data_IF_015432465825
#
_entry.id   IF_015432465825
#
_cell.length_a   1.000
_cell.length_b   1.000
_cell.length_c   1.000
_cell.angle_alpha   90.00
_cell.angle_beta   90.00
_cell.angle_gamma   90.00
#
_symmetry.space_group_name_H-M   'P 1'
#
loop_
_entity.id
_entity.type
_entity.pdbx_description
1 polymer ?
#
# COMPACT_ATOMS: atom_id res chain seq x y z
N UNK A 1 74.56 -41.21 112.73
CA UNK A 1 73.62 -40.30 113.56
C UNK A 1 72.45 -39.61 112.39
N UNK A 2 71.55 -39.79 112.33
CA UNK A 2 70.16 -39.30 112.32
C UNK A 2 69.77 -38.61 110.68
N UNK A 3 68.52 -39.39 110.69
CA UNK A 3 67.92 -39.67 109.36
C UNK A 3 66.91 -38.83 109.72
N UNK A 4 66.37 -38.38 109.05
CA UNK A 4 65.23 -37.38 108.04
C UNK A 4 64.73 -38.09 107.28
N UNK A 5 63.52 -38.16 106.72
CA UNK A 5 62.69 -38.54 105.65
C UNK A 5 62.45 -37.25 104.85
N UNK A 6 62.47 -37.14 103.02
CA UNK A 6 61.94 -35.75 102.65
C UNK A 6 60.38 -36.30 102.26
N UNK A 7 59.62 -35.38 102.47
CA UNK A 7 58.29 -35.41 101.82
C UNK A 7 58.15 -35.57 100.15
N UNK A 8 57.18 -36.98 99.87
CA UNK A 8 56.82 -37.47 98.37
C UNK A 8 56.05 -35.99 97.83
N UNK A 9 56.66 -36.35 95.96
CA UNK A 9 55.73 -35.07 95.79
C UNK A 9 53.48 -35.58 95.14
N UNK A 10 53.13 -34.70 95.52
CA UNK A 10 51.62 -34.81 95.06
C UNK A 10 51.34 -35.14 94.00
N UNK A 11 50.95 -36.59 93.21
CA UNK A 11 50.68 -36.33 92.10
C UNK A 11 48.97 -35.57 91.98
N UNK A 12 49.55 -34.04 90.72
CA UNK A 12 47.92 -33.65 90.90
C UNK A 12 47.38 -33.98 89.31
N UNK A 13 46.27 -34.88 89.20
CA UNK A 13 45.63 -35.55 87.91
C UNK A 13 45.17 -34.62 87.07
N UNK A 14 46.37 -33.56 86.16
CA UNK A 14 45.42 -31.98 85.84
C UNK A 14 44.65 -33.09 84.18
N UNK A 15 43.37 -33.70 84.63
CA UNK A 15 42.31 -33.64 83.58
C UNK A 15 42.07 -32.66 82.20
N UNK A 16 43.06 -32.18 81.99
CA UNK A 16 42.72 -31.38 80.66
C UNK A 16 41.41 -31.60 79.71
N UNK A 17 40.57 -31.13 79.21
CA UNK A 17 39.59 -31.42 77.98
C UNK A 17 40.54 -32.09 77.68
N UNK A 18 40.30 -33.24 76.84
CA UNK A 18 40.19 -34.04 75.59
C UNK A 18 39.87 -33.28 74.74
N UNK A 19 40.52 -32.65 73.96
CA UNK A 19 39.52 -32.13 72.56
C UNK A 19 39.82 -33.64 71.65
N UNK A 20 39.08 -33.76 71.09
CA UNK A 20 38.64 -34.71 69.78
C UNK A 20 39.26 -34.80 68.90
N UNK A 21 40.51 -35.72 68.34
CA UNK A 21 41.29 -35.61 67.33
C UNK A 21 40.36 -35.44 66.30
N UNK A 22 39.84 -34.50 65.85
CA UNK A 22 39.21 -34.45 64.53
C UNK A 22 40.49 -34.84 63.18
N UNK A 23 40.18 -35.75 62.81
CA UNK A 23 41.14 -36.17 61.87
C UNK A 23 40.97 -35.47 60.99
N UNK A 24 41.87 -34.59 60.69
CA UNK A 24 41.68 -33.31 59.40
C UNK A 24 41.64 -33.94 57.79
N UNK A 25 42.59 -35.01 57.88
CA UNK A 25 42.46 -35.84 56.45
C UNK A 25 41.34 -36.17 56.22
N UNK A 26 39.85 -36.76 56.59
CA UNK A 26 39.40 -37.03 56.66
C UNK A 26 37.77 -35.69 56.01
N UNK A 27 37.77 -35.19 57.29
CA UNK A 27 37.37 -33.55 56.95
C UNK A 27 37.87 -33.15 55.59
N UNK A 28 38.98 -32.76 55.49
CA UNK A 28 39.64 -32.42 54.37
C UNK A 28 39.04 -32.94 52.95
N UNK A 29 38.77 -34.27 52.89
CA UNK A 29 38.55 -35.11 51.81
C UNK A 29 37.26 -34.61 51.38
N UNK A 30 36.27 -35.39 52.54
CA UNK A 30 35.02 -34.96 52.56
C UNK A 30 34.45 -32.79 51.79
N UNK A 31 35.29 -32.50 51.91
CA UNK A 31 35.07 -31.18 51.51
C UNK A 31 35.62 -31.05 50.26
N UNK A 32 36.18 -31.27 49.98
CA UNK A 32 37.08 -31.68 48.82
C UNK A 32 35.77 -32.53 47.68
N UNK A 33 35.42 -33.45 48.08
CA UNK A 33 34.48 -34.26 47.47
C UNK A 33 33.28 -33.53 47.56
N UNK A 34 32.69 -32.67 48.44
CA UNK A 34 31.67 -32.07 48.74
C UNK A 34 31.58 -30.81 47.17
N UNK A 35 32.76 -29.79 47.28
CA UNK A 35 32.65 -29.30 46.09
C UNK A 35 33.23 -29.79 44.71
N UNK A 36 33.70 -30.72 44.69
CA UNK A 36 33.87 -31.69 43.49
C UNK A 36 32.39 -32.08 43.04
N UNK A 37 31.49 -32.75 43.99
CA UNK A 37 29.91 -32.97 43.60
C UNK A 37 29.33 -31.57 42.96
N UNK A 38 29.50 -30.34 44.19
CA UNK A 38 28.84 -29.71 43.92
C UNK A 38 29.07 -28.72 42.51
N UNK A 39 30.48 -28.83 42.07
CA UNK A 39 30.80 -28.47 40.51
C UNK A 39 30.48 -29.18 39.61
N UNK A 40 30.30 -30.51 39.58
CA UNK A 40 29.66 -31.69 39.17
C UNK A 40 27.95 -31.12 38.71
N UNK A 41 27.27 -31.31 39.89
CA UNK A 41 25.94 -30.96 39.94
C UNK A 41 25.88 -29.15 39.11
N UNK A 42 26.50 -28.80 39.25
CA UNK A 42 26.64 -27.07 38.86
C UNK A 42 26.76 -27.27 37.00
N UNK A 43 27.18 -27.88 36.86
CA UNK A 43 28.10 -28.35 35.89
C UNK A 43 26.58 -29.35 34.66
N UNK A 44 26.28 -30.06 35.23
CA UNK A 44 25.16 -30.92 34.88
C UNK A 44 23.88 -29.97 34.72
N UNK A 45 23.55 -29.38 36.26
CA UNK A 45 22.26 -28.19 35.95
C UNK A 45 22.52 -26.95 35.04
N UNK A 46 23.92 -26.50 34.68
CA UNK A 46 24.00 -25.55 33.62
C UNK A 46 24.37 -26.01 32.19
N UNK A 47 24.88 -27.29 32.13
CA UNK A 47 25.07 -27.75 30.48
C UNK A 47 24.07 -28.33 29.90
N UNK A 48 22.80 -27.68 30.31
CA UNK A 48 21.44 -27.78 29.08
C UNK A 48 21.06 -26.52 28.69
N UNK A 49 20.82 -26.86 27.27
CA UNK A 49 20.39 -25.62 26.19
C UNK A 49 19.80 -26.06 25.39
N UNK A 50 17.92 -25.36 25.40
CA UNK A 50 17.37 -26.03 24.29
C UNK A 50 17.31 -24.89 23.29
N UNK A 51 17.61 -25.54 22.39
CA UNK A 51 16.89 -24.44 20.98
C UNK A 51 15.12 -24.83 20.37
N UNK A 52 14.87 -23.77 20.57
CA UNK A 52 13.27 -23.45 20.10
C UNK A 52 13.15 -23.93 18.47
N UNK A 53 11.42 -24.63 18.22
CA UNK A 53 11.64 -24.82 16.91
C UNK A 53 11.55 -23.35 15.94
N UNK A 54 12.31 -23.30 14.76
CA UNK A 54 12.48 -22.24 14.18
C UNK A 54 13.55 -21.51 14.18
N UNK A 55 14.66 -21.91 15.09
CA UNK A 55 15.68 -21.61 15.41
C UNK A 55 16.92 -22.40 15.17
N UNK A 56 17.94 -21.92 15.16
CA UNK A 56 19.24 -22.70 15.00
C UNK A 56 20.02 -22.88 16.03
N UNK A 57 20.76 -22.85 16.84
CA UNK A 57 22.01 -22.65 18.14
C UNK A 57 23.49 -22.88 17.28
N UNK A 58 23.64 -21.82 17.55
CA UNK A 58 25.17 -21.46 17.33
C UNK A 58 26.05 -21.64 18.09
N UNK A 59 26.63 -22.59 18.27
CA UNK A 59 27.87 -22.69 19.21
C UNK A 59 29.38 -21.78 19.50
N UNK A 60 29.17 -21.43 20.73
CA UNK A 60 30.36 -20.72 20.99
C UNK A 60 31.15 -20.94 22.16
N UNK A 61 32.79 -21.63 21.63
CA UNK A 61 33.99 -21.55 22.14
C UNK A 61 34.56 -20.79 22.70
N UNK A 62 34.38 -20.41 24.12
CA UNK A 62 35.24 -19.19 24.31
C UNK A 62 35.16 -17.81 23.73
N UNK A 63 34.10 -17.47 23.25
CA UNK A 63 33.50 -16.62 22.32
C UNK A 63 33.79 -16.81 20.65
N UNK A 64 34.00 -17.48 20.70
CA UNK A 64 34.73 -18.00 19.06
C UNK A 64 33.76 -18.99 18.48
N UNK A 65 32.87 -18.25 17.65
CA UNK A 65 31.97 -19.50 16.68
C UNK A 65 32.99 -20.77 16.46
N UNK A 66 32.19 -21.82 16.45
CA UNK A 66 33.23 -23.31 16.29
C UNK A 66 32.62 -24.13 15.11
N UNK A 67 31.51 -23.29 14.09
CA UNK A 67 30.80 -23.53 13.21
C UNK A 67 29.85 -25.33 13.18
N UNK A 68 29.47 -25.48 14.81
CA UNK A 68 29.08 -26.50 15.37
C UNK A 68 27.29 -25.73 15.09
N UNK A 69 26.52 -26.27 14.62
CA UNK A 69 25.14 -25.65 14.51
C UNK A 69 24.04 -27.02 15.19
N UNK A 70 23.46 -26.65 15.90
CA UNK A 70 22.05 -27.09 16.74
C UNK A 70 21.24 -27.13 16.34
N UNK A 71 20.92 -28.11 15.77
CA UNK A 71 19.06 -28.31 15.31
C UNK A 71 17.96 -28.03 16.57
N UNK A 72 16.41 -27.76 15.93
CA UNK A 72 15.64 -27.57 17.51
C UNK A 72 15.87 -28.74 18.74
N UNK A 73 16.09 -29.02 19.35
CA UNK A 73 15.84 -29.80 20.19
C UNK A 73 17.07 -29.21 21.73
N UNK A 74 17.04 -30.36 22.27
CA UNK A 74 17.31 -30.33 23.74
C UNK A 74 19.16 -30.67 23.50
N UNK A 75 20.24 -29.60 23.59
CA UNK A 75 21.65 -29.92 23.18
C UNK A 75 22.46 -30.08 24.86
N UNK A 76 23.15 -30.58 25.00
CA UNK A 76 24.19 -30.43 25.84
C UNK A 76 25.56 -29.50 26.20
N UNK A 77 25.68 -28.71 26.67
CA UNK A 77 26.92 -27.98 26.27
C UNK A 77 27.93 -27.63 27.80
N UNK A 78 29.00 -27.10 27.93
CA UNK A 78 29.95 -27.60 28.80
C UNK A 78 29.49 -26.03 28.98
N UNK A 79 28.85 -25.60 30.51
CA UNK A 79 28.90 -24.13 30.61
C UNK A 79 30.42 -24.21 31.16
N UNK A 80 30.39 -22.29 31.53
CA UNK A 80 31.37 -21.58 31.28
C UNK A 80 32.14 -21.54 30.25
N UNK A 81 32.26 -22.70 29.26
CA UNK A 81 33.37 -22.63 27.78
C UNK A 81 32.46 -22.43 27.05
N UNK A 82 31.71 -22.89 27.08
CA UNK A 82 30.63 -22.85 25.58
C UNK A 82 29.31 -21.82 25.84
N UNK A 83 28.79 -21.43 24.76
CA UNK A 83 27.53 -20.45 24.77
C UNK A 83 26.85 -20.78 23.89
N UNK A 84 25.70 -20.86 23.55
CA UNK A 84 24.24 -20.88 22.14
C UNK A 84 23.97 -19.64 22.03
N UNK A 85 24.19 -19.30 21.04
CA UNK A 85 23.17 -18.49 20.26
C UNK A 85 22.05 -18.98 19.45
N UNK A 86 21.06 -18.85 19.72
CA UNK A 86 19.61 -19.07 18.97
C UNK A 86 19.34 -17.82 18.00
N UNK A 87 19.89 -18.45 16.84
CA UNK A 87 19.16 -17.37 15.01
C UNK A 87 17.89 -17.89 15.10
N UNK A 88 17.09 -16.93 14.37
CA UNK A 88 15.78 -17.67 13.88
C UNK A 88 15.88 -17.68 12.57
N UNK A 89 15.44 -18.59 11.75
CA UNK A 89 15.67 -19.36 10.52
C UNK A 89 14.43 -19.17 9.90
N UNK A 90 13.18 -18.51 10.57
CA UNK A 90 11.94 -18.44 9.76
C UNK A 90 11.85 -17.51 8.89
N UNK A 91 10.92 -17.45 7.78
CA UNK A 91 11.10 -15.72 6.87
C UNK A 91 10.63 -14.84 7.69
N UNK A 92 11.42 -13.62 7.76
CA UNK A 92 11.12 -12.41 8.49
C UNK A 92 10.79 -11.04 7.61
N UNK A 93 10.28 -9.91 7.72
CA UNK A 93 9.84 -9.04 6.69
C UNK A 93 10.55 -7.70 7.18
N UNK A 94 11.39 -7.29 6.75
CA UNK A 94 11.52 -5.52 6.64
C UNK A 94 10.89 -4.49 6.00
N UNK A 95 10.38 -3.13 6.84
CA UNK A 95 9.82 -2.88 5.79
C UNK A 95 10.46 -1.18 5.99
N UNK A 96 10.43 -0.64 4.94
CA UNK A 96 10.93 0.60 5.41
C UNK A 96 9.67 1.49 4.55
N UNK A 97 9.05 2.35 5.48
CA UNK A 97 8.33 3.33 4.91
C UNK A 97 8.44 4.77 5.45
N UNK A 98 7.30 5.59 4.57
CA UNK A 98 7.64 7.07 5.04
C UNK A 98 6.90 7.42 5.91
N UNK A 99 5.93 6.74 6.35
CA UNK A 99 4.77 7.20 7.82
C UNK A 99 5.58 6.50 9.40
N UNK A 100 5.86 7.75 9.76
CA UNK A 100 6.26 7.33 11.32
C UNK A 100 5.37 6.71 11.88
N UNK A 101 6.03 5.00 12.43
CA UNK A 101 5.13 4.26 13.21
C UNK A 101 4.96 3.36 12.24
N UNK A 102 5.74 3.25 11.02
CA UNK A 102 4.97 2.11 10.07
C UNK A 102 6.81 1.21 9.85
N UNK A 103 6.43 0.42 9.83
CA UNK A 103 7.63 -0.21 9.41
C UNK A 103 8.70 -1.11 10.41
N UNK A 104 9.98 -0.92 10.49
CA UNK A 104 10.92 -1.92 11.33
C UNK A 104 11.69 -0.55 12.25
N UNK A 105 11.60 0.69 12.09
CA UNK A 105 12.53 1.68 12.34
C UNK A 105 11.20 2.99 12.54
N UNK A 106 10.57 2.72 13.31
CA UNK A 106 9.01 3.51 13.76
C UNK A 106 9.56 4.73 14.31
N UNK A 107 10.90 5.24 14.71
CA UNK A 107 11.40 6.70 15.28
C UNK A 107 11.12 7.44 13.93
N UNK A 108 11.32 6.72 13.18
CA UNK A 108 11.04 8.24 11.82
C UNK A 108 11.22 7.44 10.52
N UNK A 109 10.39 8.59 9.52
CA UNK A 109 10.76 7.98 8.11
C UNK A 109 11.50 6.97 7.70
N UNK A 110 11.93 5.86 6.94
CA UNK A 110 12.49 5.55 6.42
C UNK A 110 12.66 5.00 4.61
N UNK A 111 11.06 5.44 4.38
CA UNK A 111 11.69 4.84 2.69
C UNK A 111 12.78 5.20 1.75
N UNK A 112 12.71 4.49 1.29
CA UNK A 112 14.18 5.01 -0.20
C UNK A 112 13.52 5.79 -1.33
N UNK A 113 14.42 7.19 -0.86
CA UNK A 113 14.66 8.24 -1.50
C UNK A 113 15.25 7.65 -3.01
N UNK A 114 14.66 7.63 -4.46
CA UNK A 114 15.23 7.43 -5.34
C UNK A 114 14.92 9.20 -6.17
N UNK A 115 15.68 8.62 -7.46
CA UNK A 115 15.51 9.53 -8.73
C UNK A 115 15.53 9.10 -9.64
N UNK A 116 14.42 9.30 -10.46
CA UNK A 116 13.99 8.51 -11.91
C UNK A 116 14.68 9.28 -12.85
N UNK A 117 14.58 8.89 -14.13
CA UNK A 117 15.45 9.35 -15.17
C UNK A 117 15.13 10.91 -15.41
N UNK A 118 13.86 11.24 -15.18
CA UNK A 118 13.30 12.50 -15.53
C UNK A 118 13.97 13.51 -14.43
N UNK A 119 14.90 13.03 -13.94
CA UNK A 119 14.98 13.39 -12.47
C UNK A 119 14.38 14.01 -11.40
N UNK A 120 12.68 13.84 -11.23
CA UNK A 120 12.59 13.53 -10.36
C UNK A 120 12.65 12.98 -9.00
N UNK A 121 12.34 13.51 -7.80
CA UNK A 121 13.00 12.75 -6.83
C UNK A 121 11.64 11.95 -6.13
N UNK A 122 11.52 10.81 -6.27
CA UNK A 122 10.09 9.77 -5.61
C UNK A 122 10.49 9.04 -4.25
N UNK A 123 9.83 9.15 -3.25
CA UNK A 123 9.83 8.40 -2.22
C UNK A 123 9.10 6.93 -2.21
N UNK A 124 9.92 5.68 -1.95
CA UNK A 124 9.36 4.22 -2.18
C UNK A 124 9.31 3.65 -1.01
N UNK A 125 8.22 3.33 -0.67
CA UNK A 125 8.04 2.33 0.67
C UNK A 125 7.97 0.63 -0.31
N UNK A 126 8.62 0.15 0.99
CA UNK A 126 9.21 -1.22 0.43
C UNK A 126 8.94 -2.26 2.17
N UNK A 127 8.51 -3.41 1.43
CA UNK A 127 8.97 -4.84 2.15
C UNK A 127 9.94 -5.76 1.26
N UNK A 128 11.11 -5.94 2.37
CA UNK A 128 11.73 -7.03 1.99
C UNK A 128 11.58 -8.17 2.66
N UNK A 129 11.25 -9.78 1.80
CA UNK A 129 11.20 -11.24 2.90
C UNK A 129 12.52 -11.71 2.41
N UNK A 130 12.89 -12.00 3.95
CA UNK A 130 14.32 -12.45 3.81
C UNK A 130 14.13 -13.84 5.25
N UNK A 131 14.99 -14.70 4.98
CA UNK A 131 15.16 -15.42 6.18
C UNK A 131 17.25 -15.97 6.22
N UNK A 132 17.32 -16.12 7.04
CA UNK A 132 18.69 -16.60 7.53
C UNK A 132 19.09 -18.34 6.73
N UNK A 133 20.31 -18.63 6.53
CA UNK A 133 20.05 -20.25 5.99
C UNK A 133 19.99 -20.96 6.73
N UNK A 134 19.38 -21.93 6.81
CA UNK A 134 19.62 -22.40 8.10
C UNK A 134 20.66 -23.47 7.81
N UNK A 135 21.07 -24.26 7.52
CA UNK A 135 22.82 -24.74 7.12
C UNK A 135 23.91 -23.79 7.39
N UNK A 136 23.97 -22.53 7.23
CA UNK A 136 25.05 -21.76 6.92
C UNK A 136 24.91 -20.25 8.20
N UNK A 137 24.12 -20.69 9.06
CA UNK A 137 23.60 -19.72 10.36
C UNK A 137 25.03 -19.46 11.32
N UNK A 138 26.13 -20.78 11.67
CA UNK A 138 27.43 -19.71 11.77
C UNK A 138 27.78 -19.29 11.22
N UNK A 139 28.36 -18.96 9.47
CA UNK A 139 29.18 -18.33 8.75
C UNK A 139 27.85 -16.78 9.04
N UNK A 140 26.54 -17.02 9.17
CA UNK A 140 25.25 -15.52 9.38
C UNK A 140 26.16 -15.12 10.87
N UNK A 141 26.22 -15.94 11.72
CA UNK A 141 26.80 -15.26 13.12
C UNK A 141 27.78 -14.75 13.17
N UNK A 142 28.83 -15.22 12.45
CA UNK A 142 30.52 -14.38 12.17
C UNK A 142 30.59 -13.33 11.49
N UNK A 143 29.37 -13.15 10.14
CA UNK A 143 29.66 -12.07 9.47
C UNK A 143 29.23 -10.62 11.10
N UNK A 144 27.67 -11.22 10.97
CA UNK A 144 26.66 -10.75 11.12
C UNK A 144 26.17 -10.09 12.76
N UNK A 145 26.66 -11.26 13.34
CA UNK A 145 26.41 -11.35 14.82
C UNK A 145 24.68 -11.46 15.11
N UNK A 146 23.58 -10.33 14.90
CA UNK A 146 22.49 -10.59 15.27
C UNK A 146 21.66 -10.25 13.42
N UNK A 147 20.65 -10.19 14.03
CA UNK A 147 19.93 -10.45 12.34
C UNK A 147 19.63 -8.68 12.35
N UNK A 148 19.18 -8.02 13.45
CA UNK A 148 19.26 -6.58 13.44
C UNK A 148 20.63 -5.60 12.95
N UNK A 149 21.57 -6.61 13.16
CA UNK A 149 22.46 -5.90 12.61
C UNK A 149 22.98 -6.08 10.74
N UNK A 150 22.15 -7.35 10.41
CA UNK A 150 22.41 -7.61 9.40
C UNK A 150 21.28 -6.45 8.33
N UNK A 151 20.11 -6.54 9.15
CA UNK A 151 18.90 -5.59 8.59
C UNK A 151 19.97 -4.04 8.16
N UNK A 152 20.81 -3.81 9.62
CA UNK A 152 20.88 -2.56 9.20
C UNK A 152 22.40 -2.10 8.21
N UNK A 153 22.96 -3.44 8.18
CA UNK A 153 24.57 -3.11 7.76
C UNK A 153 24.65 -3.75 6.31
N UNK A 154 23.50 -4.55 5.91
CA UNK A 154 23.36 -5.48 4.77
C UNK A 154 22.37 -4.82 3.98
N UNK A 155 21.17 -5.12 4.51
CA UNK A 155 19.69 -5.41 3.87
C UNK A 155 19.53 -4.21 3.61
N UNK A 156 19.60 -2.70 4.58
CA UNK A 156 19.20 -1.67 4.40
C UNK A 156 19.92 -0.84 2.95
N UNK A 157 21.47 -0.87 3.12
CA UNK A 157 22.16 -0.08 2.29
C UNK A 157 22.11 -0.77 0.67
N UNK A 158 21.87 -2.04 0.78
CA UNK A 158 22.08 -3.07 -0.59
C UNK A 158 20.64 -2.79 -1.23
N UNK A 159 19.61 -2.96 -0.05
CA UNK A 159 17.92 -2.51 -0.78
C UNK A 159 18.26 -1.00 -1.48
N UNK A 160 18.59 0.31 -0.81
CA UNK A 160 18.69 1.50 -0.82
C UNK A 160 19.49 1.56 -2.15
N UNK A 161 20.72 0.81 -2.91
CA UNK A 161 21.74 0.81 -3.67
C UNK A 161 20.83 0.50 -4.78
N UNK A 162 20.37 -0.52 -5.01
CA UNK A 162 20.03 -1.18 -6.00
C UNK A 162 18.49 -0.63 -6.60
N UNK A 163 17.73 -0.21 -5.62
CA UNK A 163 16.64 0.65 -5.87
C UNK A 163 16.66 1.83 -6.61
N UNK A 164 17.84 2.54 -6.25
CA UNK A 164 18.14 3.71 -6.77
C UNK A 164 18.83 3.57 -8.37
N UNK A 165 19.64 2.50 -8.18
CA UNK A 165 20.21 2.72 -9.17
C UNK A 165 19.47 2.03 -10.76
N UNK A 166 18.02 0.95 -10.30
CA UNK A 166 16.69 0.55 -10.75
C UNK A 166 16.06 1.98 -10.83
N UNK A 167 15.64 2.44 -10.28
CA UNK A 167 14.93 3.52 -10.38
C UNK A 167 15.25 4.60 -11.50
N UNK A 168 16.44 4.91 -11.79
CA UNK A 168 17.32 5.81 -12.45
C UNK A 168 17.24 5.69 -14.09
N UNK A 169 16.78 4.00 -14.48
CA UNK A 169 16.09 3.94 -15.60
C UNK A 169 15.07 4.10 -15.95
N UNK A 170 13.61 4.26 -15.08
CA UNK A 170 12.96 4.53 -15.56
C UNK A 170 12.11 5.81 -15.05
N UNK A 171 10.95 5.91 -16.15
CA UNK A 171 10.07 7.13 -15.76
C UNK A 171 9.90 7.47 -14.47
N UNK A 172 9.25 8.75 -14.10
CA UNK A 172 8.33 8.76 -13.02
C UNK A 172 6.59 8.62 -13.00
N UNK A 173 6.37 8.71 -14.39
CA UNK A 173 5.16 8.05 -14.98
C UNK A 173 4.90 6.29 -14.82
N UNK A 174 6.15 5.82 -15.22
CA UNK A 174 5.99 4.59 -15.04
C UNK A 174 6.24 3.78 -13.94
N UNK A 175 6.66 4.23 -12.81
CA UNK A 175 6.92 3.94 -11.67
C UNK A 175 5.57 3.83 -10.41
N UNK A 176 5.26 5.02 -11.26
CA UNK A 176 3.95 4.83 -10.49
C UNK A 176 2.46 4.15 -10.77
N UNK A 177 2.74 3.99 -11.70
CA UNK A 177 1.77 2.54 -12.50
C UNK A 177 1.77 0.68 -11.56
N UNK A 178 1.00 0.22 -11.85
CA UNK A 178 1.07 -1.33 -10.68
C UNK A 178 2.44 -1.89 -11.88
N UNK A 179 1.92 -1.97 -12.73
CA UNK A 179 3.53 -2.76 -13.73
C UNK A 179 4.80 -2.08 -13.43
N UNK A 180 4.70 -0.72 -13.56
CA UNK A 180 6.49 -0.19 -13.59
C UNK A 180 6.47 -0.35 -11.95
N UNK A 181 6.00 -0.51 -10.61
CA UNK A 181 6.06 -0.92 -9.26
C UNK A 181 6.35 -2.64 -9.82
N UNK A 182 5.63 -3.46 -10.32
CA UNK A 182 6.21 -5.14 -10.49
C UNK A 182 7.77 -4.90 -10.95
N UNK A 183 7.83 -4.67 -12.14
CA UNK A 183 9.17 -4.29 -12.92
C UNK A 183 10.27 -3.83 -11.91
N UNK A 184 9.93 -3.15 -10.85
CA UNK A 184 10.89 -2.47 -10.19
C UNK A 184 10.96 -3.04 -9.49
N UNK A 185 10.05 -3.88 -8.61
CA UNK A 185 10.23 -5.15 -7.82
C UNK A 185 10.93 -5.79 -7.92
N UNK A 186 11.00 -6.74 -9.26
CA UNK A 186 11.51 -7.77 -9.70
C UNK A 186 13.30 -7.68 -10.70
N UNK A 187 13.23 -5.95 -10.90
CA UNK A 187 14.62 -6.05 -10.99
C UNK A 187 15.20 -5.36 -10.03
N UNK A 188 14.71 -4.87 -8.61
CA UNK A 188 15.47 -4.94 -7.31
C UNK A 188 15.57 -6.38 -6.97
N UNK A 189 15.03 -7.30 -7.00
CA UNK A 189 14.97 -8.93 -6.41
C UNK A 189 16.52 -9.64 -7.31
N UNK A 190 16.61 -9.34 -8.19
CA UNK A 190 17.57 -10.14 -8.96
C UNK A 190 18.45 -9.59 -8.47
N UNK A 191 19.04 -8.44 -8.16
CA UNK A 191 20.13 -7.79 -7.81
C UNK A 191 20.43 -7.98 -6.35
N UNK A 192 19.20 -8.01 -5.51
CA UNK A 192 19.52 -8.20 -4.37
C UNK A 192 19.95 -9.70 -4.09
N UNK A 193 19.15 -10.37 -4.73
CA UNK A 193 19.41 -11.82 -4.83
C UNK A 193 21.13 -11.93 -4.86
N UNK A 194 21.43 -11.32 -6.16
CA UNK A 194 22.68 -11.47 -6.03
C UNK A 194 24.26 -10.69 -5.29
N UNK A 195 23.42 -9.73 -4.20
CA UNK A 195 23.86 -9.39 -3.01
C UNK A 195 23.91 -10.16 -2.18
N UNK A 196 22.75 -11.07 -2.01
CA UNK A 196 23.11 -12.21 -0.40
C UNK A 196 23.61 -13.36 -0.88
N UNK A 197 24.73 -13.66 -1.85
CA UNK A 197 25.16 -14.37 -2.11
C UNK A 197 26.14 -14.51 -1.23
N UNK A 198 26.40 -15.88 -0.25
CA UNK A 198 27.41 -15.58 0.41
C UNK A 198 27.64 -14.77 2.18
N UNK A 199 26.46 -14.09 2.11
CA UNK A 199 26.07 -13.79 3.49
C UNK A 199 25.34 -14.67 4.25
N UNK A 200 24.96 -15.80 4.31
CA UNK A 200 23.80 -16.47 4.79
C UNK A 200 22.74 -16.33 4.73
N UNK A 201 21.92 -15.78 4.21
CA UNK A 201 20.55 -14.52 3.94
C UNK A 201 19.81 -15.30 2.70
N UNK A 202 18.74 -15.89 2.48
CA UNK A 202 18.11 -16.17 1.43
C UNK A 202 17.10 -14.99 1.23
N UNK A 203 16.62 -14.27 0.08
CA UNK A 203 16.01 -13.28 -0.13
C UNK A 203 14.74 -13.77 -0.66
N UNK A 204 13.48 -13.98 -0.04
CA UNK A 204 12.24 -14.65 -0.56
C UNK A 204 11.57 -13.98 -1.69
N UNK A 205 11.51 -12.39 -1.40
CA UNK A 205 10.06 -11.50 -1.94
C UNK A 205 11.26 -9.94 -1.56
N UNK A 206 10.77 -9.11 -2.55
CA UNK A 206 11.30 -7.78 -2.51
C UNK A 206 9.49 -7.58 -2.63
N UNK A 207 8.60 -6.39 -2.28
CA UNK A 207 7.52 -5.95 -2.73
C UNK A 207 7.71 -4.51 -2.63
N UNK A 208 7.65 -3.71 -3.40
CA UNK A 208 7.42 -2.10 -3.82
C UNK A 208 5.65 -1.79 -2.89
N UNK A 209 5.37 -1.55 -2.06
CA UNK A 209 3.85 -0.99 -1.97
C UNK A 209 3.61 0.48 -1.88
N UNK A 210 4.37 1.33 -1.69
CA UNK A 210 3.41 2.81 -2.02
C UNK A 210 4.80 3.83 -2.81
N UNK A 211 4.36 4.42 -3.49
CA UNK A 211 5.06 5.63 -3.91
C UNK A 211 4.77 6.85 -4.03
N UNK A 212 5.34 7.39 -3.34
CA UNK A 212 5.17 9.54 -2.88
C UNK A 212 5.48 9.86 -3.88
N UNK A 213 5.06 10.95 -4.79
CA UNK A 213 5.37 11.51 -5.60
C UNK A 213 5.56 13.53 -4.99
N UNK A 214 6.47 14.18 -5.20
CA UNK A 214 6.37 15.19 -5.00
C UNK A 214 5.22 16.08 -5.53
N UNK A 215 4.54 16.82 -4.31
CA UNK A 215 3.03 17.28 -4.53
C UNK A 215 2.91 18.82 -5.88
N UNK A 216 4.32 18.77 -6.17
CA UNK A 216 4.10 19.44 -7.43
C UNK A 216 3.95 18.90 -9.15
N UNK A 217 4.54 17.43 -8.73
CA UNK A 217 4.22 16.49 -9.84
C UNK A 217 2.64 15.77 -9.75
N UNK A 218 2.49 15.41 -8.84
CA UNK A 218 1.03 14.99 -8.57
C UNK A 218 0.01 16.11 -8.97
N UNK A 219 0.40 17.52 -9.05
CA UNK A 219 -0.21 18.64 -9.46
C UNK A 219 -0.54 18.73 -11.02
N UNK A 220 0.83 18.30 -11.58
CA UNK A 220 1.11 18.36 -13.00
C UNK A 220 0.42 17.10 -13.78
N UNK A 221 0.21 16.11 -12.78
CA UNK A 221 -0.39 14.97 -13.49
C UNK A 221 -1.62 14.84 -13.33
N UNK A 222 -2.12 15.10 -12.57
CA UNK A 222 -3.83 15.66 -12.33
C UNK A 222 -4.09 16.62 -13.22
N UNK A 223 -3.27 17.46 -13.83
CA UNK A 223 -3.77 18.79 -14.62
C UNK A 223 -3.66 18.00 -16.35
N UNK A 224 -2.60 17.75 -16.30
CA UNK A 224 -2.46 16.62 -17.50
C UNK A 224 -3.25 15.76 -17.71
N UNK A 225 -4.10 14.92 -16.56
CA UNK A 225 -5.29 14.02 -17.08
C UNK A 225 -6.77 14.71 -17.15
N UNK A 226 -6.86 16.00 -16.29
CA UNK A 226 -7.81 16.74 -16.59
C UNK A 226 -8.10 17.33 -17.86
N UNK A 227 -6.43 18.00 -18.29
CA UNK A 227 -6.89 18.14 -20.30
C UNK A 227 -6.81 17.16 -21.14
N UNK A 228 -6.76 15.76 -20.74
CA UNK A 228 -6.52 14.24 -21.49
C UNK A 228 -8.51 13.90 -21.73
N UNK A 229 -8.76 14.34 -20.53
CA UNK A 229 -10.55 13.72 -20.20
C UNK A 229 -11.36 15.01 -21.11
N UNK A 230 -10.92 16.19 -21.01
CA UNK A 230 -11.68 17.08 -21.76
C UNK A 230 -11.67 17.22 -23.21
N UNK A 231 -10.27 16.72 -23.71
CA UNK A 231 -9.74 16.54 -25.13
C UNK A 231 -10.87 15.59 -25.20
N UNK A 232 -10.73 13.90 -24.58
CA UNK A 232 -11.63 12.87 -25.10
C UNK A 232 -12.96 13.19 -24.96
N UNK A 233 -13.97 14.08 -23.88
CA UNK A 233 -14.72 14.88 -24.29
C UNK A 233 -15.52 15.33 -25.37
N UNK A 234 -14.79 16.59 -25.55
CA UNK A 234 -14.98 17.26 -26.81
C UNK A 234 -15.04 16.30 -27.93
N UNK A 235 -13.93 15.11 -28.18
CA UNK A 235 -13.92 14.24 -29.09
C UNK A 235 -15.72 13.44 -29.45
N UNK A 236 -15.75 13.47 -28.04
CA UNK A 236 -17.34 12.73 -28.22
C UNK A 236 -18.55 13.51 -28.75
N UNK A 237 -18.08 14.80 -28.05
CA UNK A 237 -19.13 16.13 -28.45
C UNK A 237 -19.46 16.30 -30.07
N UNK A 238 -18.24 16.09 -30.81
CA UNK A 238 -17.92 15.98 -31.88
C UNK A 238 -18.61 14.47 -33.00
N UNK A 239 -18.09 13.81 -32.09
CA UNK A 239 -18.66 12.50 -33.10
C UNK A 239 -20.47 12.93 -32.40
N UNK A 240 -21.16 12.82 -31.60
CA UNK A 240 -22.35 13.04 -31.44
C UNK A 240 -23.42 14.29 -32.56
N UNK A 241 -22.59 15.13 -32.12
CA UNK A 241 -22.67 16.07 -33.61
C UNK A 241 -22.91 15.77 -35.04
N UNK A 242 -21.59 14.53 -34.84
CA UNK A 242 -21.71 14.20 -36.55
C UNK A 242 -22.91 13.08 -36.82
N UNK A 243 -23.24 12.54 -36.13
CA UNK A 243 -24.05 11.74 -35.88
C UNK A 243 -25.57 12.04 -35.93
N UNK A 244 -25.50 13.32 -35.40
CA UNK A 244 -27.05 14.05 -34.94
C UNK A 244 -27.33 14.65 -36.93
N UNK A 245 -26.03 15.05 -36.98
CA UNK A 245 -26.12 15.71 -38.37
C UNK A 245 -26.65 14.51 -39.45
N UNK A 246 -25.82 13.37 -39.48
CA UNK A 246 -26.45 12.60 -40.30
C UNK A 246 -27.79 11.85 -40.11
N UNK A 247 -27.90 11.96 -38.74
CA UNK A 247 -29.78 11.59 -38.36
C UNK A 247 -30.55 12.42 -39.10
N UNK A 248 -29.88 13.97 -39.08
CA UNK A 248 -31.24 14.80 -39.80
C UNK A 248 -30.87 14.71 -41.28
N UNK A 249 -29.52 14.45 -41.72
CA UNK A 249 -29.68 14.51 -43.72
C UNK A 249 -30.46 13.33 -43.90
N UNK A 250 -30.75 12.08 -42.76
CA UNK A 250 -31.48 11.00 -43.36
C UNK A 250 -32.77 11.13 -43.16
N UNK A 251 -33.36 11.77 -42.20
CA UNK A 251 -34.33 11.95 -41.66
C UNK A 251 -34.90 13.17 -43.11
N UNK A 252 -34.00 13.99 -43.40
CA UNK A 252 -34.49 15.22 -44.50
C UNK A 252 -34.86 14.60 -45.61
N UNK A 253 -33.67 13.67 -45.88
CA UNK A 253 -34.15 12.80 -47.53
C UNK A 253 -35.22 11.84 -47.31
N UNK A 254 -35.71 10.90 -46.20
CA UNK A 254 -36.68 10.23 -46.04
C UNK A 254 -38.18 11.03 -46.12
N UNK A 255 -37.87 12.18 -45.35
CA UNK A 255 -39.23 13.17 -45.89
C UNK A 255 -39.08 13.80 -47.53
N UNK A 256 -38.02 13.92 -47.76
CA UNK A 256 -38.58 14.64 -49.53
C UNK A 256 -38.71 13.06 -50.19
N UNK A 257 -38.27 12.08 -49.66
CA UNK A 257 -38.75 10.92 -50.62
C UNK A 257 -40.39 10.39 -50.33
N UNK A 258 -40.99 10.53 -49.08
CA UNK A 258 -42.40 10.66 -49.00
C UNK A 258 -43.13 11.29 -49.36
N UNK A 259 -42.76 13.18 -49.73
CA UNK A 259 -43.28 14.16 -50.36
C UNK A 259 -43.05 13.58 -51.88
N UNK A 260 -41.94 13.09 -52.40
CA UNK A 260 -42.27 12.90 -54.17
C UNK A 260 -43.14 11.18 -54.49
N UNK A 261 -43.09 10.49 -53.44
CA UNK A 261 -43.60 9.23 -53.34
C UNK A 261 -45.58 9.88 -53.10
N UNK A 262 -46.00 10.90 -52.33
CA UNK A 262 -47.08 11.27 -52.34
C UNK A 262 -47.63 12.12 -53.20
N UNK A 263 -46.56 12.41 -53.97
CA UNK A 263 -46.65 13.68 -55.25
C UNK A 263 -47.33 12.99 -56.59
N UNK A 264 -46.17 11.29 -56.49
CA UNK A 264 -46.74 10.75 -57.34
C UNK A 264 -47.91 10.17 -57.65
N UNK A 265 -48.53 9.49 -55.99
CA UNK A 265 -49.39 8.93 -55.61
C UNK A 265 -50.97 9.89 -55.67
N UNK A 266 -51.02 10.80 -55.43
CA UNK A 266 -51.66 12.01 -55.55
C UNK A 266 -51.81 12.26 -56.97
N UNK A 267 -51.26 12.57 -58.27
CA UNK A 267 -50.88 12.38 -59.83
C UNK A 267 -51.89 11.79 -60.60
N UNK A 268 -51.41 10.29 -59.62
CA UNK A 268 -51.57 8.97 -60.23
C UNK A 268 -53.30 9.35 -59.75
N UNK A 269 -54.06 9.22 -58.73
CA UNK A 269 -55.56 9.36 -58.28
C UNK A 269 -56.15 10.41 -57.92
N UNK A 270 -56.11 11.32 -58.82
CA UNK A 270 -56.91 12.73 -58.08
C UNK A 270 -58.24 12.90 -57.48
N UNK A 271 -58.91 11.34 -57.28
CA UNK A 271 -60.35 11.40 -56.45
C UNK A 271 -59.66 11.36 -54.82
N UNK A 272 -58.64 10.96 -54.51
CA UNK A 272 -57.88 10.87 -52.97
C UNK A 272 -57.73 12.53 -52.45
N UNK A 273 -57.13 13.24 -53.91
CA UNK A 273 -56.87 14.42 -53.81
C UNK A 273 -58.40 15.30 -53.21
N UNK A 274 -59.37 14.98 -53.64
CA UNK A 274 -60.87 15.65 -53.77
C UNK A 274 -61.22 14.87 -52.32
N UNK A 275 -60.71 13.96 -52.06
CA UNK A 275 -61.65 13.62 -50.61
C UNK A 275 -60.33 14.38 -49.71
N UNK A 276 -59.39 13.89 -49.09
CA UNK A 276 -58.14 15.08 -48.41
C UNK A 276 -59.11 16.54 -48.31
N UNK A 277 -59.16 16.94 -49.44
CA UNK A 277 -59.74 18.04 -49.71
C UNK A 277 -61.30 18.38 -48.80
N UNK A 278 -62.20 17.47 -49.24
CA UNK A 278 -63.29 17.58 -48.25
C UNK A 278 -62.76 17.18 -46.70
N UNK A 279 -62.50 16.20 -46.40
CA UNK A 279 -62.24 16.01 -44.90
C UNK A 279 -61.44 17.30 -44.36
N UNK A 280 -60.20 17.80 -44.94
CA UNK A 280 -59.58 19.39 -44.31
C UNK A 280 -60.86 20.14 -44.22
N UNK A 281 -61.92 20.29 -45.11
CA UNK A 281 -62.86 21.37 -45.01
C UNK A 281 -63.44 20.58 -43.65
N UNK A 282 -63.86 19.50 -43.70
CA UNK A 282 -64.76 19.13 -42.37
C UNK A 282 -64.07 19.41 -41.09
N UNK A 283 -63.02 19.21 -40.85
CA UNK A 283 -61.82 19.24 -39.81
C UNK A 283 -61.32 20.62 -39.36
N UNK A 284 -62.05 21.77 -40.73
CA UNK A 284 -61.52 23.05 -40.28
C UNK A 284 -63.04 23.72 -40.06
N UNK A 285 -63.08 24.65 -38.70
CA UNK A 285 -64.37 25.51 -38.78
C UNK A 285 -64.47 26.58 -40.12
N UNK A 286 -63.88 26.64 -40.88
CA UNK A 286 -63.62 27.77 -41.90
C UNK A 286 -64.32 27.47 -43.02
N UNK A 287 -64.95 28.35 -43.65
CA UNK A 287 -66.43 27.71 -45.20
C UNK A 287 -65.45 28.80 -46.07
N UNK A 288 -64.92 28.25 -46.94
CA UNK A 288 -64.56 28.62 -47.93
C UNK A 288 -65.29 28.46 -48.95
N UNK A 289 -65.73 29.75 -49.10
CA UNK A 289 -66.86 30.11 -50.62
C UNK A 289 -65.98 30.49 -51.72
N UNK A 290 -65.88 29.91 -52.66
CA UNK A 290 -65.32 30.12 -54.11
C UNK A 290 -66.07 31.24 -54.89
N UNK A 291 -65.64 32.59 -54.59
CA UNK A 291 -66.49 33.86 -55.36
C UNK A 291 -65.17 34.29 -56.55
N UNK A 292 -65.95 34.25 -57.85
CA UNK A 292 -64.99 34.96 -58.69
C UNK A 292 -64.39 34.38 -59.66
N UNK A 293 -64.54 34.54 -61.05
CA UNK A 293 -64.42 34.66 -62.50
C UNK A 293 -62.81 34.41 -62.56
N UNK A 294 -62.00 34.90 -61.62
CA UNK A 294 -60.76 34.36 -61.86
C UNK A 294 -60.20 33.45 -60.83
N UNK A 295 -61.16 32.58 -60.36
CA UNK A 295 -60.38 31.59 -59.62
C UNK A 295 -59.81 31.64 -58.28
N UNK A 296 -59.62 32.76 -57.09
CA UNK A 296 -58.67 32.59 -56.38
C UNK A 296 -60.30 32.87 -54.80
N UNK A 297 -59.32 31.76 -53.95
CA UNK A 297 -60.58 31.43 -53.12
C UNK A 297 -60.26 32.40 -52.11
N UNK A 298 -61.42 33.29 -51.47
CA UNK A 298 -61.51 33.71 -50.21
C UNK A 298 -61.49 33.23 -49.05
N UNK A 299 -61.11 33.19 -48.03
CA UNK A 299 -61.22 32.49 -47.19
C UNK A 299 -61.47 33.50 -46.42
N UNK A 300 -62.80 33.13 -45.57
CA UNK A 300 -64.20 33.65 -44.54
C UNK A 300 -63.71 33.15 -43.49
N UNK A 301 -63.00 33.73 -42.45
CA UNK A 301 -62.79 32.79 -41.22
C UNK A 301 -64.49 33.37 -40.06
N UNK A 302 -65.65 32.65 -40.16
CA UNK A 302 -66.68 32.72 -39.45
C UNK A 302 -65.87 32.27 -38.08
N UNK A 303 -65.57 33.90 -37.24
CA UNK A 303 -65.33 33.47 -35.86
C UNK A 303 -66.77 33.75 -35.49
N UNK A 304 -67.39 32.71 -34.87
CA UNK A 304 -68.22 32.36 -33.85
C UNK A 304 -67.84 33.26 -32.31
N UNK A 305 -68.67 34.16 -32.68
CA UNK A 305 -68.43 35.99 -31.48
C UNK A 305 -69.38 35.35 -30.32
N UNK A 306 -68.83 34.86 -29.50
CA UNK A 306 -69.91 34.12 -27.79
C UNK A 306 -69.06 35.18 -26.51
N UNK A 307 -69.76 36.20 -26.75
CA UNK A 307 -69.04 37.61 -25.06
C UNK A 307 -68.36 38.13 -24.43
N UNK A 308 -68.61 38.84 -24.39
CA UNK A 308 -67.76 40.08 -24.00
C UNK A 308 -66.55 40.51 -23.23
N UNK A 309 -66.23 41.65 -23.92
CA UNK A 309 -65.20 42.32 -22.67
C UNK A 309 -63.49 42.67 -23.14
N UNK A 310 -64.10 44.03 -23.65
CA UNK A 310 -63.19 45.22 -23.34
C UNK A 310 -61.59 44.65 -24.06
N UNK A 311 -61.26 45.95 -24.56
CA UNK A 311 -60.23 46.81 -24.70
C UNK A 311 -59.26 46.66 -24.28
N UNK A 312 -58.37 46.27 -24.98
CA UNK A 312 -56.73 47.10 -25.13
C UNK A 312 -55.91 46.54 -26.00
N UNK A 313 -55.57 47.70 -26.68
CA UNK A 313 -54.41 47.58 -27.98
C UNK A 313 -53.23 47.72 -27.30
N UNK A 314 -52.00 46.71 -27.22
CA UNK A 314 -50.66 47.26 -27.07
C UNK A 314 -50.02 46.00 -27.93
N UNK A 315 -49.58 46.47 -28.62
CA UNK A 315 -48.69 46.53 -29.62
C UNK A 315 -47.16 46.65 -29.01
N UNK A 316 -46.58 45.46 -28.13
CA UNK A 316 -45.54 45.76 -27.74
C UNK A 316 -44.67 44.08 -28.18
N UNK A 317 -43.53 44.42 -28.99
CA UNK A 317 -42.53 44.12 -29.51
C UNK A 317 -41.52 43.65 -27.71
N UNK A 318 -41.01 42.39 -27.33
CA UNK A 318 -40.66 42.04 -26.31
C UNK A 318 -39.68 41.00 -26.11
N UNK A 319 -38.70 40.82 -26.68
CA UNK A 319 -37.89 39.90 -26.43
C UNK A 319 -37.76 39.51 -24.66
N UNK A 320 -37.84 38.62 -24.09
CA UNK A 320 -37.67 38.62 -22.46
C UNK A 320 -36.72 37.45 -22.61
N UNK A 321 -35.43 37.91 -22.49
CA UNK A 321 -34.41 37.25 -21.59
C UNK A 321 -34.35 37.66 -20.09
N UNK A 322 -35.20 36.71 -19.56
CA UNK A 322 -35.00 36.32 -18.08
C UNK A 322 -34.11 35.84 -17.69
N UNK A 323 -32.53 36.39 -17.33
CA UNK A 323 -31.36 35.54 -16.28
C UNK A 323 -32.04 36.25 -15.05
N UNK A 324 -32.01 34.87 -14.65
CA UNK A 324 -31.71 34.71 -13.32
C UNK A 324 -31.23 34.46 -12.59
N UNK A 325 -30.92 35.57 -11.39
CA UNK A 325 -29.87 36.42 -10.57
C UNK A 325 -30.37 35.64 -9.25
N UNK A 326 -30.37 34.41 -8.86
CA UNK A 326 -30.58 34.47 -7.64
C UNK A 326 -29.15 34.84 -6.56
N UNK A 327 -28.69 35.29 -5.62
CA UNK A 327 -27.28 35.81 -5.01
C UNK A 327 -27.99 34.75 -3.62
N UNK A 328 -26.43 34.02 -3.64
CA UNK A 328 -26.36 32.63 -3.06
C UNK A 328 -26.01 33.38 -1.60
N UNK A 329 -26.15 33.46 -0.66
CA UNK A 329 -26.14 33.51 0.86
C UNK A 329 -24.67 33.08 1.06
N UNK A 330 -23.83 34.08 1.17
CA UNK A 330 -22.73 34.15 2.11
C UNK A 330 -22.62 34.01 3.87
N UNK A 331 -22.09 32.56 3.87
CA UNK A 331 -21.94 32.39 5.24
C UNK A 331 -20.39 32.99 5.83
N UNK A 332 -20.79 34.19 6.96
CA UNK A 332 -19.56 34.60 7.43
C UNK A 332 -19.26 33.35 8.48
N UNK A 333 -17.76 33.05 8.38
CA UNK A 333 -17.31 32.12 9.96
C UNK A 333 -17.02 33.33 11.02
N UNK A 334 -17.64 33.13 12.37
CA UNK A 334 -17.98 33.41 13.29
C UNK A 334 -16.89 32.55 14.17
N UNK A 335 -16.09 33.50 14.61
CA UNK A 335 -14.96 33.52 15.51
C UNK A 335 -15.38 33.05 17.22
N UNK A 336 -14.57 32.37 17.53
CA UNK A 336 -14.99 32.45 19.14
C UNK A 336 -13.92 31.24 19.67
N UNK A 337 -13.11 31.29 20.41
CA UNK A 337 -12.59 32.04 21.54
C UNK A 337 -12.87 30.49 22.51
N UNK A 338 -11.91 29.99 22.65
CA UNK A 338 -11.17 29.51 24.29
C UNK A 338 -10.46 28.17 24.34
#
# INVERSE_FOLDING_TARGET
MSDLPGPGPDGGSDSGPSIPDVNVGRIGRIVVIGVVALLVLGILAGGYHQVPEGHVGVKKSFGAVTGTEFQPGAHLIVPVMDSVQDVEIRPRTYTMANTQGEGDKPARADAVVVQSINGTTVEIDLTVRYRVQSNDTATFVTQWKTVEQAEERLIRPSVRSQLRDEAAGIQTSEIYTSSGRERLSEAAQEKLESAFEGEALVLEEVQVREVDLPQSYDRALNEKEIAKQEVQKKEFEIQQARKEKERQEIRAEADARVIEIRGEALRENPIVLRQQYIQSIDASDKVILATDDEGTPIILQTGRSGGAGTNETDLGTGFNTTVDTTPRPTTTPTGGGS
#
